data_IF_249934884997
#
_entry.id   IF_249934884997
#
_cell.length_a   1.000
_cell.length_b   1.000
_cell.length_c   1.000
_cell.angle_alpha   90.00
_cell.angle_beta   90.00
_cell.angle_gamma   90.00
#
_symmetry.space_group_name_H-M   'P 1'
#
loop_
_entity.id
_entity.type
_entity.pdbx_description
1 polymer ?
#
# COMPACT_ATOMS: atom_id res chain seq x y z
N UNK A 1 -25.91 41.53 -7.00
CA UNK A 1 -27.01 40.64 -6.02
C UNK A 1 -27.39 39.27 -6.78
N UNK A 2 -27.77 38.16 -5.90
CA UNK A 2 -27.09 37.81 -4.55
C UNK A 2 -26.29 36.74 -4.63
N UNK A 3 -25.40 36.18 -3.64
CA UNK A 3 -24.81 34.86 -3.08
C UNK A 3 -25.91 34.39 -2.43
N UNK A 4 -26.02 33.31 -2.80
CA UNK A 4 -26.47 31.64 -1.51
C UNK A 4 -25.41 31.39 -0.96
N UNK A 5 -25.83 31.46 0.75
CA UNK A 5 -25.09 31.15 1.56
C UNK A 5 -25.28 29.75 1.98
N UNK A 6 -24.32 28.57 1.54
CA UNK A 6 -24.41 27.01 1.89
C UNK A 6 -23.96 27.42 3.26
N UNK A 7 -25.18 27.21 4.52
CA UNK A 7 -24.96 27.10 5.92
C UNK A 7 -24.64 25.45 6.46
N UNK A 8 -23.68 25.25 6.83
CA UNK A 8 -23.01 23.76 7.62
C UNK A 8 -23.95 23.95 8.42
N UNK A 9 -24.56 23.27 8.71
CA UNK A 9 -25.48 22.98 9.99
C UNK A 9 -23.93 22.23 10.80
N UNK A 10 -23.46 22.83 11.86
CA UNK A 10 -22.46 21.96 13.10
C UNK A 10 -23.55 21.15 13.96
N UNK A 11 -23.22 19.70 13.57
CA UNK A 11 -23.53 18.76 14.95
C UNK A 11 -23.17 18.88 15.74
N UNK A 12 -23.36 19.28 17.00
CA UNK A 12 -22.54 19.24 17.93
C UNK A 12 -22.77 17.77 18.61
N UNK A 13 -21.17 17.03 18.61
CA UNK A 13 -20.82 15.86 18.95
C UNK A 13 -21.02 16.47 20.60
N UNK A 14 -21.95 16.02 21.26
CA UNK A 14 -21.92 15.91 22.89
C UNK A 14 -21.24 14.44 22.80
N UNK A 15 -19.84 13.99 23.85
CA UNK A 15 -19.42 13.07 24.12
C UNK A 15 -20.13 12.45 25.66
N UNK A 16 -21.20 11.78 25.76
CA UNK A 16 -22.15 11.33 26.45
C UNK A 16 -20.87 10.05 27.04
N UNK A 17 -20.45 10.31 28.20
CA UNK A 17 -19.80 9.21 29.07
C UNK A 17 -20.60 8.21 29.64
N UNK A 18 -20.54 7.07 29.34
CA UNK A 18 -21.18 5.82 30.18
C UNK A 18 -22.52 5.19 29.89
N UNK A 19 -23.21 5.64 29.27
CA UNK A 19 -24.30 4.66 28.54
C UNK A 19 -24.05 3.68 27.45
N UNK A 20 -24.04 2.26 28.20
CA UNK A 20 -24.00 1.25 26.43
C UNK A 20 -24.79 1.89 25.49
N UNK A 21 -24.66 2.87 24.78
CA UNK A 21 -25.71 3.28 23.54
C UNK A 21 -25.88 1.95 23.15
N UNK A 22 -27.73 1.57 23.32
CA UNK A 22 -27.75 0.51 22.53
C UNK A 22 -28.02 0.61 21.31
N UNK A 23 -27.53 -0.52 20.40
CA UNK A 23 -27.62 -0.43 18.83
C UNK A 23 -28.44 0.10 18.08
N UNK A 24 -28.76 1.26 17.07
CA UNK A 24 -29.56 1.49 16.62
C UNK A 24 -28.96 0.92 15.34
N UNK A 25 -30.24 0.39 14.04
CA UNK A 25 -30.52 0.03 12.87
C UNK A 25 -29.72 1.57 12.30
N UNK A 26 -29.32 1.23 11.11
CA UNK A 26 -28.85 2.18 9.99
C UNK A 26 -29.58 2.71 9.68
N UNK A 27 -30.43 1.74 9.41
CA UNK A 27 -32.05 2.63 8.37
C UNK A 27 -32.98 2.79 8.83
N UNK A 28 -33.53 2.58 9.51
CA UNK A 28 -34.53 3.01 10.37
C UNK A 28 -34.66 4.17 11.22
N UNK A 29 -33.44 3.98 11.87
CA UNK A 29 -32.86 4.84 13.48
C UNK A 29 -33.40 4.08 14.94
N UNK A 30 -34.01 3.44 14.82
CA UNK A 30 -34.72 2.76 15.98
C UNK A 30 -33.53 1.51 16.52
N UNK A 31 -33.72 1.35 17.74
CA UNK A 31 -33.19 0.46 18.39
C UNK A 31 -32.92 -0.95 17.94
N UNK A 32 -32.15 -1.66 18.01
CA UNK A 32 -31.84 -3.33 17.58
C UNK A 32 -31.73 -3.50 18.90
N UNK A 33 -32.91 -4.52 19.66
CA UNK A 33 -32.87 -5.07 20.59
C UNK A 33 -32.34 -6.98 20.61
N UNK A 34 -32.01 -7.59 21.69
CA UNK A 34 -31.13 -8.93 21.52
C UNK A 34 -32.70 -9.95 20.66
N UNK A 35 -33.57 -9.87 21.14
CA UNK A 35 -34.97 -10.44 20.57
C UNK A 35 -35.07 -9.96 19.20
N UNK A 36 -34.54 -9.00 18.56
CA UNK A 36 -34.71 -8.80 17.05
C UNK A 36 -33.85 -9.27 16.28
N UNK A 37 -34.54 -9.61 15.10
CA UNK A 37 -33.21 -10.32 13.77
C UNK A 37 -32.63 -8.95 13.50
N UNK A 38 -30.99 -8.66 14.30
CA UNK A 38 -30.66 -7.86 13.85
C UNK A 38 -28.82 -8.66 12.85
N UNK A 39 -28.59 -7.74 12.36
CA UNK A 39 -27.52 -8.64 11.70
C UNK A 39 -26.61 -7.17 11.43
N UNK A 40 -25.16 -7.44 11.97
CA UNK A 40 -24.25 -6.34 11.64
C UNK A 40 -23.24 -6.11 10.46
N UNK A 41 -23.14 -4.90 9.90
CA UNK A 41 -22.39 -5.20 8.10
C UNK A 41 -21.05 -5.02 8.79
N UNK A 42 -20.07 -6.03 8.26
CA UNK A 42 -18.93 -6.47 8.38
C UNK A 42 -17.73 -5.15 8.39
N UNK A 43 -18.55 -3.61 7.51
CA UNK A 43 -17.97 -2.82 6.39
C UNK A 43 -17.81 -1.45 7.45
N UNK A 44 -19.28 -1.27 7.49
CA UNK A 44 -20.00 -0.21 8.20
C UNK A 44 -19.57 -0.32 10.24
N UNK A 45 -19.86 -1.51 10.35
CA UNK A 45 -20.27 -1.98 11.60
C UNK A 45 -21.31 -2.03 12.38
N UNK A 46 -22.49 -0.99 11.84
CA UNK A 46 -23.21 -0.74 12.25
C UNK A 46 -24.52 -1.93 12.22
N UNK A 47 -25.49 -1.95 13.07
CA UNK A 47 -26.53 -3.02 13.24
C UNK A 47 -27.50 -2.67 12.21
N UNK A 48 -28.03 -3.56 11.83
CA UNK A 48 -29.58 -3.28 10.81
C UNK A 48 -30.67 -4.35 11.52
N UNK A 49 -31.98 -4.15 11.33
CA UNK A 49 -32.90 -5.24 11.12
C UNK A 49 -33.17 -6.00 9.77
N UNK A 50 -32.85 -7.51 9.99
CA UNK A 50 -33.08 -8.16 9.04
C UNK A 50 -34.48 -7.60 7.75
N UNK A 51 -35.48 -7.19 8.65
CA UNK A 51 -36.77 -6.56 7.34
C UNK A 51 -36.27 -5.05 7.07
N UNK A 52 -35.87 -4.46 7.96
CA UNK A 52 -35.10 -3.26 7.00
C UNK A 52 -34.10 -3.06 5.75
N UNK A 53 -33.03 -4.79 5.83
CA UNK A 53 -32.59 -4.65 4.53
C UNK A 53 -32.77 -6.09 3.97
N UNK A 54 -34.02 -6.22 3.86
CA UNK A 54 -34.96 -7.00 3.26
C UNK A 54 -34.37 -8.34 2.90
N UNK A 55 -33.68 -9.20 4.04
CA UNK A 55 -32.99 -10.25 4.37
C UNK A 55 -34.12 -11.46 4.75
N UNK A 56 -34.66 -12.00 3.74
CA UNK A 56 -35.47 -13.65 4.12
C UNK A 56 -35.25 -13.97 5.69
N UNK A 57 -36.22 -14.99 6.01
CA UNK A 57 -36.01 -15.52 7.55
C UNK A 57 -34.65 -17.15 6.52
N UNK A 58 -35.03 -17.53 5.57
CA UNK A 58 -33.85 -18.83 5.12
C UNK A 58 -32.66 -18.02 4.83
N UNK A 59 -32.53 -16.79 4.66
CA UNK A 59 -30.98 -16.30 4.39
C UNK A 59 -29.90 -16.15 5.67
N UNK A 60 -31.23 -15.48 6.71
CA UNK A 60 -30.94 -15.12 8.08
C UNK A 60 -30.12 -16.23 8.76
N UNK A 61 -31.28 -17.42 8.48
CA UNK A 61 -31.40 -18.57 9.44
C UNK A 61 -29.90 -19.40 8.48
N UNK A 62 -29.11 -19.36 7.71
CA UNK A 62 -28.05 -19.43 7.28
C UNK A 62 -27.00 -18.71 7.29
N UNK A 63 -26.91 -17.71 7.66
CA UNK A 63 -25.94 -16.45 8.09
C UNK A 63 -25.48 -16.83 9.39
N UNK A 64 -26.62 -17.13 10.25
CA UNK A 64 -26.40 -17.44 11.74
C UNK A 64 -25.61 -18.40 11.83
N UNK A 65 -26.39 -19.84 10.97
CA UNK A 65 -25.46 -21.10 11.45
C UNK A 65 -24.27 -20.87 10.85
N UNK A 66 -24.18 -20.42 9.49
CA UNK A 66 -22.42 -20.27 9.32
C UNK A 66 -21.52 -19.62 10.45
N UNK A 67 -22.33 -18.25 11.17
CA UNK A 67 -21.93 -17.65 11.69
C UNK A 67 -21.04 -18.53 13.46
N UNK A 68 -21.69 -19.64 13.50
CA UNK A 68 -21.45 -20.92 14.52
C UNK A 68 -20.34 -21.74 14.50
N UNK A 69 -19.28 -21.39 13.12
CA UNK A 69 -18.30 -22.60 12.62
C UNK A 69 -17.24 -21.59 13.22
N UNK A 70 -16.05 -22.39 13.57
CA UNK A 70 -14.53 -21.48 13.53
C UNK A 70 -14.30 -21.07 12.66
N UNK A 71 -14.81 -21.16 11.20
CA UNK A 71 -14.49 -20.66 10.28
C UNK A 71 -15.61 -20.14 8.93
N UNK A 72 -16.16 -18.76 9.85
CA UNK A 72 -17.14 -18.44 8.67
C UNK A 72 -17.26 -18.47 7.47
N UNK A 73 -17.86 -18.83 6.28
CA UNK A 73 -17.86 -18.58 4.93
C UNK A 73 -18.61 -17.24 4.17
N UNK A 74 -19.90 -17.03 5.02
CA UNK A 74 -20.36 -16.23 4.67
C UNK A 74 -20.50 -14.81 5.28
N UNK A 75 -20.41 -13.56 4.27
CA UNK A 75 -19.74 -12.00 4.78
C UNK A 75 -21.47 -11.34 4.51
N UNK A 76 -21.30 -10.55 5.92
CA UNK A 76 -22.66 -10.25 5.23
C UNK A 76 -22.21 -8.42 4.97
N UNK A 77 -22.89 -7.50 3.78
CA UNK A 77 -22.84 -6.06 3.81
C UNK A 77 -23.90 -5.82 3.83
N UNK A 78 -24.61 -4.56 4.33
CA UNK A 78 -25.73 -3.82 4.33
C UNK A 78 -25.94 -3.34 2.74
N UNK A 79 -27.04 -3.19 2.42
CA UNK A 79 -27.72 -2.58 0.65
C UNK A 79 -26.57 -1.13 0.19
N UNK A 80 -25.88 -0.19 1.20
CA UNK A 80 -24.91 0.69 0.66
C UNK A 80 -23.67 0.25 0.44
N UNK A 81 -23.33 -0.82 1.77
CA UNK A 81 -21.82 -1.01 1.43
C UNK A 81 -21.48 -1.88 0.68
N UNK A 82 -22.51 -2.85 0.50
CA UNK A 82 -22.47 -4.71 -0.65
C UNK A 82 -21.83 -4.33 -2.01
N UNK A 83 -22.63 -2.54 -2.94
CA UNK A 83 -21.77 -2.05 -3.85
C UNK A 83 -20.37 -1.85 -3.74
N UNK A 84 -20.18 -1.33 -2.43
CA UNK A 84 -18.37 -0.49 -2.52
C UNK A 84 -17.52 -1.85 -2.40
N UNK A 85 -18.12 -2.91 -1.53
CA UNK A 85 -17.30 -3.81 -0.58
C UNK A 85 -16.38 -4.36 -1.81
N UNK A 86 -16.76 -5.11 -2.64
CA UNK A 86 -16.27 -5.35 -3.92
C UNK A 86 -14.60 -4.32 -4.56
N UNK A 87 -15.14 -3.73 -5.01
CA UNK A 87 -14.17 -2.28 -5.05
C UNK A 87 -12.91 -2.05 -4.10
N UNK A 88 -13.75 -1.92 -2.72
CA UNK A 88 -12.28 -1.47 -1.41
C UNK A 88 -11.94 -2.80 -1.44
N UNK A 89 -12.37 -3.83 -1.49
CA UNK A 89 -11.25 -4.84 -1.43
C UNK A 89 -10.85 -5.21 -2.64
N UNK A 90 -10.74 -5.49 -3.80
CA UNK A 90 -9.93 -5.08 -5.08
C UNK A 90 -8.82 -3.96 -4.75
N UNK A 91 -9.42 -2.99 -4.53
CA UNK A 91 -8.51 -1.82 -4.47
C UNK A 91 -7.25 -1.94 -3.02
N UNK A 92 -7.71 -2.51 -2.12
CA UNK A 92 -6.90 -2.96 -1.06
C UNK A 92 -5.61 -4.07 -0.92
N UNK A 93 -6.36 -5.06 -2.03
CA UNK A 93 -5.09 -5.87 -2.68
C UNK A 93 -4.34 -5.61 -3.74
N UNK A 94 -5.01 -4.16 -4.68
CA UNK A 94 -3.95 -3.78 -5.55
C UNK A 94 -2.77 -2.69 -4.78
N UNK A 95 -3.67 -1.97 -4.08
CA UNK A 95 -2.76 -1.02 -3.25
C UNK A 95 -1.35 -2.03 -2.23
N UNK A 96 -1.64 -3.03 -1.85
CA UNK A 96 -0.73 -4.30 -1.18
C UNK A 96 0.46 -4.99 -2.00
N UNK A 97 0.37 -5.16 -3.55
CA UNK A 97 0.36 -5.44 -4.46
C UNK A 97 2.09 -4.17 -4.55
N UNK A 98 1.60 -3.35 -5.08
CA UNK A 98 2.49 -1.94 -5.10
C UNK A 98 2.71 -1.30 -3.48
N UNK A 99 2.73 -1.84 -2.43
CA UNK A 99 3.37 -1.84 -1.25
C UNK A 99 4.65 -2.93 -1.52
N UNK A 100 4.36 -3.92 -1.60
CA UNK A 100 5.39 -5.21 -1.67
C UNK A 100 6.26 -4.92 -2.91
N UNK A 101 6.13 -4.15 -3.64
CA UNK A 101 6.77 -3.93 -5.38
C UNK A 101 7.69 -2.60 -4.80
N UNK A 102 7.31 -1.69 -4.08
CA UNK A 102 7.94 -0.51 -3.62
C UNK A 102 9.09 -1.20 -2.69
N UNK A 103 8.98 -1.56 -1.48
CA UNK A 103 9.31 -2.20 -0.86
C UNK A 103 10.40 -3.13 -1.03
N UNK A 104 10.07 -3.79 -2.37
CA UNK A 104 11.38 -4.73 -3.33
C UNK A 104 12.56 -3.56 -4.04
N UNK A 105 12.13 -2.44 -4.02
CA UNK A 105 12.90 -1.44 -5.26
C UNK A 105 13.70 -0.41 -4.14
N UNK A 106 13.26 -0.46 -2.89
CA UNK A 106 13.94 0.24 -1.73
C UNK A 106 15.30 -0.53 -0.78
N UNK A 107 14.43 -1.95 -1.14
CA UNK A 107 15.34 -3.31 -0.94
C UNK A 107 16.78 -3.17 -1.99
N UNK A 108 16.56 -3.54 -3.19
CA UNK A 108 17.58 -3.05 -4.62
C UNK A 108 18.42 -2.26 -4.68
N UNK A 109 17.29 -0.56 -4.15
CA UNK A 109 18.44 0.60 -4.14
C UNK A 109 19.32 0.39 -3.19
N UNK A 110 18.68 0.16 -1.73
CA UNK A 110 19.24 0.02 -0.62
C UNK A 110 21.05 -0.91 -0.83
N UNK A 111 20.98 -1.90 -1.55
CA UNK A 111 21.74 -3.06 -1.79
C UNK A 111 22.80 -2.52 -3.05
N UNK A 112 22.18 -1.62 -4.17
CA UNK A 112 23.31 -0.45 -4.51
C UNK A 112 24.32 0.34 -3.79
N UNK A 113 23.33 1.03 -3.27
CA UNK A 113 23.96 2.26 -2.14
C UNK A 113 25.29 1.49 -1.55
N UNK A 114 24.78 0.28 -0.87
CA UNK A 114 26.25 -0.75 0.21
C UNK A 114 27.39 -1.10 -1.38
N UNK A 115 26.95 -1.50 -2.28
CA UNK A 115 27.87 -1.55 -3.18
C UNK A 115 28.88 -0.50 -3.31
N UNK A 116 28.33 0.62 -3.19
CA UNK A 116 28.72 2.03 -4.09
C UNK A 116 29.76 2.42 -2.66
N UNK A 117 29.03 2.05 -1.50
CA UNK A 117 30.12 2.24 -0.11
C UNK A 117 31.23 1.39 0.17
N UNK A 118 30.80 0.51 -0.80
CA UNK A 118 32.20 -1.02 -0.31
C UNK A 118 32.93 -0.82 -1.21
N UNK A 119 32.82 -0.03 -2.51
CA UNK A 119 34.32 0.41 -3.58
C UNK A 119 33.26 -0.83 -4.85
N UNK A 120 32.68 -1.32 -4.64
CA UNK A 120 32.40 -2.65 -5.26
C UNK A 120 31.77 -1.98 -6.85
N UNK A 121 32.52 -1.31 -7.64
CA UNK A 121 32.53 -0.73 -8.64
C UNK A 121 31.56 -1.64 -9.82
N UNK A 122 30.92 -1.91 -10.71
CA UNK A 122 30.99 -2.93 -11.87
C UNK A 122 31.98 -2.66 -12.52
N UNK A 123 31.78 -3.66 -13.25
CA UNK A 123 33.37 -3.53 -14.42
C UNK A 123 33.16 -2.74 -15.66
N UNK A 124 32.19 -2.63 -15.97
CA UNK A 124 31.27 -1.73 -16.78
C UNK A 124 31.77 -0.11 -16.23
N UNK A 125 31.47 0.60 -14.84
CA UNK A 125 32.20 1.93 -14.72
C UNK A 125 33.64 1.47 -14.19
N UNK A 126 34.49 0.36 -14.12
CA UNK A 126 35.63 0.69 -13.96
C UNK A 126 36.57 0.88 -15.35
N UNK A 127 35.83 0.30 -16.74
CA UNK A 127 36.42 0.21 -17.64
C UNK A 127 36.18 1.35 -18.47
N UNK A 128 34.72 2.34 -17.60
CA UNK A 128 34.58 3.80 -18.49
C UNK A 128 35.64 4.99 -17.74
N UNK A 129 36.12 4.37 -16.57
CA UNK A 129 37.06 5.51 -15.91
C UNK A 129 38.93 5.12 -16.56
N UNK A 130 38.72 3.67 -16.41
CA UNK A 130 40.36 3.51 -16.74
C UNK A 130 40.31 3.99 -18.44
N UNK A 131 39.53 3.71 -19.56
CA UNK A 131 39.18 4.26 -20.86
C UNK A 131 39.54 5.55 -20.82
N UNK A 132 38.84 6.30 -20.65
CA UNK A 132 39.19 7.83 -20.20
C UNK A 132 40.68 8.82 -19.59
N UNK A 133 41.23 8.05 -18.61
CA UNK A 133 42.53 8.09 -18.08
C UNK A 133 43.57 7.49 -19.19
N UNK A 134 43.38 6.43 -19.73
CA UNK A 134 44.25 6.05 -21.22
C UNK A 134 44.17 6.76 -22.29
N UNK A 135 43.51 7.52 -22.52
CA UNK A 135 43.22 8.53 -23.99
C UNK A 135 44.06 9.68 -23.06
N UNK A 136 43.93 10.44 -22.05
CA UNK A 136 44.53 11.73 -21.72
C UNK A 136 46.38 11.32 -21.47
N UNK A 137 46.45 10.38 -21.50
CA UNK A 137 47.92 9.86 -20.95
C UNK A 137 49.03 10.05 -22.20
N UNK A 138 48.00 9.94 -23.50
CA UNK A 138 49.07 9.63 -24.88
C UNK A 138 48.87 10.62 -25.68
N UNK A 139 48.44 11.80 -24.96
CA UNK A 139 48.69 12.88 -25.92
C UNK A 139 49.59 14.46 -25.41
N UNK A 140 49.84 14.08 -24.23
CA UNK A 140 51.37 15.00 -23.45
C UNK A 140 52.63 14.32 -23.65
N UNK A 141 53.29 14.06 -25.12
CA UNK A 141 54.74 13.85 -25.54
C UNK A 141 54.97 15.22 -26.02
N UNK A 142 55.24 15.87 -25.56
CA UNK A 142 56.39 16.73 -26.44
C UNK A 142 57.12 15.89 -27.66
N UNK A 143 57.33 16.13 -28.84
CA UNK A 143 57.68 15.52 -30.47
C UNK A 143 59.36 16.47 -29.32
N UNK A 144 60.10 15.85 -28.72
CA UNK A 144 61.45 16.38 -28.77
C UNK A 144 62.62 14.71 -28.80
N UNK A 145 63.76 14.74 -29.01
CA UNK A 145 64.74 13.84 -28.89
C UNK A 145 64.37 12.60 -30.22
N UNK A 146 64.58 12.38 -31.60
CA UNK A 146 65.28 11.64 -32.08
C UNK A 146 66.98 12.05 -31.55
N UNK A 147 67.57 10.25 -31.58
CA UNK A 147 68.87 10.29 -30.75
C UNK A 147 69.07 9.40 -30.22
N UNK A 148 69.64 8.13 -30.66
CA UNK A 148 70.76 7.57 -30.65
C UNK A 148 70.42 6.51 -28.68
N UNK A 149 69.96 4.89 -28.81
CA UNK A 149 70.19 4.41 -27.95
C UNK A 149 71.16 3.18 -28.67
N UNK A 150 72.38 3.42 -28.37
CA UNK A 150 73.59 2.45 -29.06
C UNK A 150 73.25 1.65 -28.25
N UNK A 151 73.38 -0.16 -28.68
CA UNK A 151 73.71 -1.46 -28.09
C UNK A 151 74.71 -1.16 -26.95
N UNK A 152 74.79 -1.80 -25.71
CA UNK A 152 75.43 -2.87 -24.87
C UNK A 152 75.09 -3.67 -23.81
N UNK A 153 75.51 -5.08 -23.86
CA UNK A 153 75.74 -5.76 -22.92
C UNK A 153 74.81 -6.10 -21.63
N UNK A 154 74.08 -6.97 -21.30
CA UNK A 154 75.13 -8.89 -21.11
C UNK A 154 76.00 -8.88 -19.86
N UNK A 155 75.21 -9.64 -18.78
CA UNK A 155 75.82 -10.20 -17.47
C UNK A 155 75.54 -9.76 -16.29
N UNK A 156 75.27 -10.33 -15.43
CA UNK A 156 75.00 -11.81 -14.73
C UNK A 156 74.38 -11.91 -14.19
#
# INVERSE_FOLDING_TARGET
>A
MAHSTFQRKASTSQVDKGRKSRDKCGDCGAVVNKDDKGIQCELCELWFHASCQNILESQYQALVEDSKNDSPVLHWFCCYCNRSAVKILNGLMRMQQQIDDLQQEVQASGSRLNDIEAGKFTDNMSSAVWGKLLVKRLWKVPKLYVGMFWIWKKGV
#
